data_IF_524078327087
#
_entry.id   IF_524078327087
#
_cell.length_a   1.000
_cell.length_b   1.000
_cell.length_c   1.000
_cell.angle_alpha   90.00
_cell.angle_beta   90.00
_cell.angle_gamma   90.00
#
_symmetry.space_group_name_H-M   'P 1'
#
loop_
_entity.id
_entity.type
_entity.pdbx_description
1 polymer ?
#
# COMPACT_ATOMS: atom_id res chain seq x y z
N UNK A 1 19.70 -31.35 -26.42
CA UNK A 1 19.79 -30.55 -25.63
C UNK A 1 18.61 -29.90 -24.82
N UNK A 2 18.56 -29.79 -23.94
CA UNK A 2 17.84 -29.37 -22.66
C UNK A 2 16.61 -28.36 -23.10
N UNK A 3 16.03 -28.08 -23.77
CA UNK A 3 14.82 -26.61 -23.90
C UNK A 3 14.22 -26.63 -23.09
N UNK A 4 14.61 -25.52 -22.44
CA UNK A 4 14.18 -24.38 -21.49
C UNK A 4 12.25 -25.19 -21.24
N UNK A 5 12.31 -25.18 -20.14
CA UNK A 5 11.04 -26.07 -19.75
C UNK A 5 10.06 -25.28 -20.03
N UNK A 6 10.18 -24.01 -20.19
CA UNK A 6 8.74 -23.14 -20.10
C UNK A 6 8.43 -22.87 -22.04
N UNK A 7 9.43 -23.65 -22.83
CA UNK A 7 8.59 -24.10 -24.63
C UNK A 7 7.79 -25.05 -24.09
N UNK A 8 8.22 -25.97 -23.31
CA UNK A 8 7.60 -27.47 -23.70
C UNK A 8 6.09 -27.47 -23.70
N UNK A 9 5.72 -26.93 -22.74
CA UNK A 9 4.25 -27.13 -21.97
C UNK A 9 3.56 -25.56 -22.61
N UNK A 10 3.91 -25.14 -23.78
CA UNK A 10 3.05 -24.29 -24.56
C UNK A 10 2.06 -24.31 -25.40
N UNK A 11 1.68 -25.98 -25.15
CA UNK A 11 0.59 -26.36 -26.12
C UNK A 11 -0.82 -26.17 -25.16
N UNK A 12 -0.69 -24.97 -24.59
CA UNK A 12 -1.83 -24.22 -23.77
C UNK A 12 -2.06 -22.93 -24.59
N UNK A 13 -1.50 -22.36 -25.18
CA UNK A 13 -1.36 -20.76 -26.25
C UNK A 13 -0.97 -19.86 -25.32
N UNK A 14 -0.98 -18.47 -26.27
CA UNK A 14 -0.02 -18.03 -25.14
C UNK A 14 -0.96 -16.76 -24.65
N UNK A 15 -2.41 -16.85 -24.21
CA UNK A 15 -3.00 -16.16 -23.73
C UNK A 15 -3.00 -16.93 -22.57
N UNK A 16 -1.96 -17.89 -22.08
CA UNK A 16 -2.15 -18.64 -20.53
C UNK A 16 -1.13 -18.18 -19.41
N UNK A 17 0.20 -17.50 -20.24
CA UNK A 17 1.37 -16.68 -19.54
C UNK A 17 1.44 -15.41 -19.98
N UNK A 18 0.66 -15.01 -19.75
CA UNK A 18 0.62 -13.09 -19.86
C UNK A 18 1.38 -12.66 -18.63
N UNK A 19 2.38 -12.25 -18.71
CA UNK A 19 3.15 -11.27 -17.51
C UNK A 19 2.57 -10.06 -17.29
N UNK A 20 2.22 -10.43 -15.91
CA UNK A 20 2.11 -9.60 -14.86
C UNK A 20 2.64 -8.05 -14.77
N UNK A 21 2.24 -7.54 -15.34
CA UNK A 21 3.24 -5.63 -15.06
C UNK A 21 2.88 -4.90 -13.90
N UNK A 22 3.67 -4.47 -13.37
CA UNK A 22 4.13 -4.09 -11.98
C UNK A 22 3.52 -2.42 -12.24
N UNK A 23 3.24 -1.90 -13.33
CA UNK A 23 2.72 -0.47 -13.27
C UNK A 23 1.48 -0.08 -13.94
N UNK A 24 0.56 -1.49 -13.64
CA UNK A 24 -0.63 -1.43 -13.81
C UNK A 24 -1.25 -1.66 -12.69
N UNK A 25 -1.56 -0.47 -11.73
CA UNK A 25 -2.12 -0.42 -10.97
C UNK A 25 -2.91 0.75 -9.99
N UNK A 26 -3.67 1.19 -10.01
CA UNK A 26 -4.73 2.49 -9.39
C UNK A 26 -4.72 2.55 -7.73
N UNK A 27 -4.44 3.70 -6.88
CA UNK A 27 -4.73 3.77 -5.58
C UNK A 27 -5.74 4.51 -5.46
N UNK A 28 -6.87 4.18 -4.80
CA UNK A 28 -7.70 5.20 -4.32
C UNK A 28 -7.56 5.16 -2.57
N UNK A 29 -7.50 6.64 -2.28
CA UNK A 29 -6.91 7.00 -0.72
C UNK A 29 -9.16 7.72 -0.36
N UNK A 30 -9.35 7.53 0.64
CA UNK A 30 -10.56 7.90 1.18
C UNK A 30 -9.88 8.48 2.50
N UNK A 31 -9.60 9.71 2.85
CA UNK A 31 -9.32 10.02 3.71
C UNK A 31 -10.45 10.19 5.04
N UNK A 32 -9.50 10.57 6.49
CA UNK A 32 -11.05 10.80 7.87
C UNK A 32 -11.53 11.87 7.10
N UNK A 33 -13.04 11.75 7.50
CA UNK A 33 -13.70 12.87 6.90
C UNK A 33 -13.76 14.03 7.82
N UNK A 34 -12.94 14.29 8.92
CA UNK A 34 -12.63 15.13 9.56
C UNK A 34 -11.18 16.40 8.92
N UNK A 35 -10.45 15.37 7.78
CA UNK A 35 -9.48 16.15 7.03
C UNK A 35 -9.74 16.26 5.37
N UNK A 36 -11.06 15.27 4.75
CA UNK A 36 -11.98 15.27 3.52
C UNK A 36 -12.43 17.04 3.45
N UNK A 37 -12.95 17.68 4.64
CA UNK A 37 -13.61 18.87 4.35
C UNK A 37 -12.70 20.11 4.24
N UNK A 38 -11.47 20.03 4.58
CA UNK A 38 -10.26 21.04 5.13
C UNK A 38 -9.42 21.17 3.66
N UNK A 39 -9.05 20.26 2.80
CA UNK A 39 -8.67 20.55 2.34
C UNK A 39 -8.94 20.11 0.58
N UNK A 40 -10.14 20.01 0.35
CA UNK A 40 -10.49 19.84 -0.63
C UNK A 40 -10.03 18.56 -1.56
N UNK A 41 -10.10 17.54 -0.59
CA UNK A 41 -9.43 15.61 -0.90
C UNK A 41 -10.58 15.47 -2.35
N UNK A 42 -10.21 15.53 -3.11
CA UNK A 42 -10.83 14.85 -4.16
C UNK A 42 -10.20 13.49 -4.43
N UNK A 43 -10.80 12.76 -4.50
CA UNK A 43 -10.26 10.71 -4.14
C UNK A 43 -9.19 11.23 -5.77
N UNK A 44 -9.57 11.95 -6.50
CA UNK A 44 -8.54 11.87 -8.28
C UNK A 44 -7.43 12.11 -8.02
N UNK A 45 -7.08 13.46 -7.12
CA UNK A 45 -6.01 14.30 -7.42
C UNK A 45 -5.23 13.54 -6.36
N UNK A 46 -5.27 12.59 -5.22
CA UNK A 46 -4.11 11.83 -4.74
C UNK A 46 -3.82 10.58 -5.67
N UNK A 47 -4.57 9.99 -6.52
CA UNK A 47 -4.34 8.77 -7.49
C UNK A 47 -3.21 9.85 -8.63
N UNK A 48 -3.23 10.41 -9.08
CA UNK A 48 -2.46 11.17 -10.37
C UNK A 48 -1.23 11.44 -9.68
N UNK A 49 -1.25 11.79 -8.15
CA UNK A 49 0.32 12.01 -7.63
C UNK A 49 1.23 10.36 -6.83
N UNK A 50 -0.06 9.16 -6.88
CA UNK A 50 1.18 8.39 -6.27
C UNK A 50 1.94 7.45 -7.37
N UNK A 51 3.32 7.17 -6.90
CA UNK A 51 4.43 6.63 -8.19
C UNK A 51 4.52 5.33 -8.20
N UNK A 52 4.00 4.90 -6.99
CA UNK A 52 4.76 3.33 -6.41
C UNK A 52 4.21 3.08 -5.03
N UNK A 53 3.67 2.27 -4.89
CA UNK A 53 3.84 0.96 -3.70
C UNK A 53 4.06 -0.04 -2.94
N UNK A 54 4.55 0.47 -2.13
CA UNK A 54 5.76 -0.77 -1.37
C UNK A 54 5.02 -1.75 -0.25
N UNK A 55 5.53 -2.46 -0.15
CA UNK A 55 5.03 -4.01 1.08
C UNK A 55 4.08 -4.42 1.53
N UNK A 56 2.88 -4.51 -0.17
CA UNK A 56 1.62 -4.93 -0.20
C UNK A 56 2.09 -6.64 0.52
N UNK A 57 1.03 -6.64 1.64
CA UNK A 57 1.00 -8.12 2.04
C UNK A 57 0.86 -9.13 1.06
N UNK A 58 1.94 -9.67 1.27
CA UNK A 58 1.67 -11.18 0.16
C UNK A 58 1.11 -12.09 0.98
N UNK A 59 0.86 -13.33 0.43
CA UNK A 59 0.07 -14.46 1.13
C UNK A 59 2.08 -15.32 1.81
N UNK A 60 2.34 -15.06 2.94
CA UNK A 60 3.13 -15.83 3.84
C UNK A 60 2.05 -16.59 4.56
N UNK A 61 2.04 -17.88 4.37
CA UNK A 61 1.74 -19.00 5.22
C UNK A 61 2.14 -18.65 6.84
N UNK A 62 1.03 -18.57 7.25
CA UNK A 62 0.91 -18.17 8.71
C UNK A 62 2.66 -18.26 9.28
N UNK A 63 3.41 -17.21 9.21
CA UNK A 63 4.69 -17.16 9.39
C UNK A 63 5.13 -17.11 10.93
N UNK A 64 4.87 -17.93 11.98
CA UNK A 64 5.02 -17.96 12.96
C UNK A 64 5.37 -20.22 13.48
N UNK A 65 6.02 -20.61 14.00
CA UNK A 65 6.89 -21.71 13.89
C UNK A 65 5.90 -22.71 13.89
N UNK A 66 6.26 -23.53 13.35
CA UNK A 66 5.84 -24.85 13.20
C UNK A 66 5.20 -25.31 14.59
N UNK A 67 3.96 -26.19 14.68
CA UNK A 67 3.85 -26.56 16.39
C UNK A 67 4.30 -28.26 16.15
N UNK A 68 4.91 -28.54 16.40
CA UNK A 68 5.00 -29.57 16.16
C UNK A 68 5.19 -30.97 17.59
N UNK A 69 3.72 -31.54 17.57
CA UNK A 69 3.29 -32.73 18.30
C UNK A 69 4.16 -34.28 18.32
N UNK A 70 5.02 -34.43 19.54
CA UNK A 70 5.45 -35.55 19.56
C UNK A 70 4.48 -36.71 20.30
N UNK A 71 4.51 -37.56 19.13
CA UNK A 71 3.98 -39.16 19.27
C UNK A 71 5.15 -40.12 20.09
N UNK A 72 4.53 -41.18 20.27
CA UNK A 72 5.48 -42.71 20.88
C UNK A 72 6.99 -42.57 19.99
N UNK A 73 6.31 -42.54 18.49
CA UNK A 73 6.90 -43.31 17.30
C UNK A 73 7.11 -42.65 16.35
N UNK A 74 6.40 -41.25 16.51
CA UNK A 74 6.10 -39.99 15.29
C UNK A 74 6.05 -38.70 15.46
N UNK A 75 6.64 -37.82 14.98
CA UNK A 75 6.05 -36.59 15.06
C UNK A 75 5.43 -35.84 13.98
N UNK A 76 4.62 -35.17 14.48
CA UNK A 76 3.74 -34.78 13.55
C UNK A 76 3.85 -32.85 13.37
N UNK A 77 3.59 -31.87 12.07
CA UNK A 77 4.18 -30.96 12.34
C UNK A 77 2.53 -30.39 12.08
N UNK A 78 2.11 -29.00 12.69
CA UNK A 78 1.01 -28.16 12.36
C UNK A 78 1.08 -27.07 12.00
N UNK A 79 0.13 -26.57 11.16
CA UNK A 79 0.56 -24.75 11.05
C UNK A 79 0.02 -24.01 12.31
N UNK A 80 0.70 -23.25 12.77
CA UNK A 80 0.53 -22.54 13.91
C UNK A 80 -1.31 -21.89 13.56
N UNK A 81 -2.33 -21.77 14.69
CA UNK A 81 -3.18 -20.96 14.59
C UNK A 81 -3.59 -19.61 14.67
N UNK A 82 -2.46 -19.29 15.16
CA UNK A 82 -2.28 -17.24 14.78
C UNK A 82 -1.17 -16.76 13.67
N UNK A 83 -1.65 -15.80 13.08
CA UNK A 83 -0.68 -15.38 11.85
C UNK A 83 -0.14 -14.50 13.20
N UNK A 84 1.34 -14.28 12.79
CA UNK A 84 2.24 -14.11 13.33
C UNK A 84 2.29 -11.88 13.18
N UNK A 85 1.40 -11.34 11.96
CA UNK A 85 1.36 -10.17 12.54
C UNK A 85 -0.10 -9.84 12.36
N UNK A 86 -0.76 -8.95 12.79
CA UNK A 86 -2.17 -8.43 13.43
C UNK A 86 -2.43 -7.34 12.50
N UNK A 87 -1.20 -6.52 12.66
CA UNK A 87 -1.27 -5.07 11.67
C UNK A 87 -0.84 -5.14 10.30
N UNK A 88 -0.87 -3.75 9.04
CA UNK A 88 0.05 -4.48 7.95
C UNK A 88 0.43 -3.10 7.77
N UNK A 89 1.54 -2.72 7.55
CA UNK A 89 2.04 -1.85 6.95
C UNK A 89 2.31 -1.44 5.84
N UNK A 90 2.56 -0.94 4.99
CA UNK A 90 2.81 -0.28 3.70
C UNK A 90 3.02 1.44 3.08
N UNK A 91 4.38 1.12 2.02
CA UNK A 91 4.31 2.93 2.11
C UNK A 91 3.99 3.06 0.32
N UNK A 92 3.38 4.64 0.26
CA UNK A 92 3.18 5.25 -0.75
C UNK A 92 4.25 6.21 -0.99
N UNK A 93 4.58 6.43 -2.41
CA UNK A 93 5.57 7.29 -2.49
C UNK A 93 4.72 8.13 -3.54
N UNK A 94 4.64 9.42 -3.30
CA UNK A 94 4.12 9.96 -3.80
C UNK A 94 4.83 11.71 -4.61
N UNK A 95 4.33 12.22 -5.74
CA UNK A 95 4.80 12.96 -6.55
C UNK A 95 4.46 13.99 -5.71
N UNK A 96 5.55 15.09 -4.89
CA UNK A 96 4.49 16.94 -4.96
C UNK A 96 4.57 17.54 -5.96
N UNK A 97 3.90 17.95 -6.32
CA UNK A 97 3.46 19.03 -7.34
C UNK A 97 2.73 20.29 -6.86
N UNK A 98 3.18 21.59 -7.49
CA UNK A 98 2.46 22.58 -7.48
C UNK A 98 1.06 22.68 -8.23
N UNK A 99 -0.02 23.48 -7.30
CA UNK A 99 -1.54 23.90 -8.37
C UNK A 99 -1.42 24.67 -8.13
N UNK A 100 -2.72 24.57 -8.96
CA UNK A 100 -2.35 26.33 -9.60
C UNK A 100 -2.19 27.70 -8.82
N UNK A 101 -2.33 27.40 -7.40
CA UNK A 101 -2.61 28.02 -6.11
C UNK A 101 -1.36 28.12 -5.58
N UNK A 102 0.15 27.63 -6.24
CA UNK A 102 1.09 27.07 -5.93
C UNK A 102 0.96 26.38 -4.53
N UNK A 103 0.15 25.65 -4.41
CA UNK A 103 -0.62 24.60 -2.84
C UNK A 103 0.56 23.23 -3.10
N UNK A 104 1.54 23.02 -2.23
CA UNK A 104 1.66 21.60 -2.39
C UNK A 104 0.50 20.66 -1.26
N UNK A 105 0.08 20.26 -2.44
CA UNK A 105 -1.60 19.72 -1.87
C UNK A 105 -1.63 18.79 -1.33
N UNK A 106 -0.79 17.24 -1.94
CA UNK A 106 -0.56 16.31 -1.31
C UNK A 106 0.63 16.04 0.22
N UNK A 107 1.32 16.85 0.16
CA UNK A 107 2.08 17.52 1.39
C UNK A 107 1.02 17.82 2.73
N UNK A 108 0.14 18.93 2.21
CA UNK A 108 -0.81 19.83 2.95
C UNK A 108 -1.85 18.75 3.78
N UNK A 109 -2.05 17.61 2.49
CA UNK A 109 -3.34 16.58 3.09
C UNK A 109 -2.80 15.88 4.00
N UNK A 110 -1.54 14.76 3.94
CA UNK A 110 -1.07 14.25 4.60
C UNK A 110 -0.88 14.83 5.81
N UNK A 111 -0.19 16.12 5.95
CA UNK A 111 0.21 16.97 7.40
C UNK A 111 -1.10 16.90 7.69
N UNK A 112 -2.00 17.68 7.27
CA UNK A 112 -3.31 17.56 8.68
C UNK A 112 -4.00 16.48 8.70
N UNK A 113 -3.44 14.93 7.86
CA UNK A 113 -4.12 14.15 8.33
C UNK A 113 -2.93 13.19 9.73
N UNK A 114 -1.79 14.01 9.67
CA UNK A 114 -0.95 13.42 11.09
C UNK A 114 -1.44 14.35 11.64
N UNK A 115 -1.78 15.28 11.92
CA UNK A 115 -2.06 16.40 13.12
C UNK A 115 -3.45 16.39 13.42
N UNK A 116 -4.45 15.54 12.77
CA UNK A 116 -5.16 14.47 13.43
C UNK A 116 -4.71 13.46 14.56
N UNK A 117 -3.39 12.71 14.18
CA UNK A 117 -3.11 11.85 15.37
C UNK A 117 -2.30 12.43 16.86
N UNK A 118 -2.11 13.88 16.03
CA UNK A 118 -0.88 14.48 17.32
C UNK A 118 -0.91 15.81 17.06
N UNK A 119 -1.37 16.84 17.38
CA UNK A 119 -1.50 17.94 17.43
C UNK A 119 -0.34 18.65 18.04
N UNK A 120 1.02 19.06 17.40
CA UNK A 120 1.76 19.77 17.86
C UNK A 120 1.50 21.00 18.80
N UNK A 121 1.16 21.63 18.42
CA UNK A 121 0.49 23.24 19.54
C UNK A 121 -0.18 23.14 20.76
N UNK A 122 -0.98 21.87 20.55
CA UNK A 122 -1.44 21.64 22.00
C UNK A 122 -1.05 20.53 22.68
N UNK A 123 -0.01 19.75 22.24
CA UNK A 123 0.19 18.43 22.47
C UNK A 123 -0.78 17.28 23.06
N UNK A 124 -2.14 17.35 22.63
CA UNK A 124 -3.20 16.45 22.70
C UNK A 124 -2.89 15.56 21.52
N UNK A 125 -3.22 14.15 21.90
CA UNK A 125 -3.65 12.93 20.75
C UNK A 125 -4.72 12.63 20.11
N UNK A 126 -5.03 12.70 19.25
CA UNK A 126 -6.55 12.24 18.53
C UNK A 126 -6.78 11.17 18.91
N UNK A 127 -8.35 10.85 19.12
CA UNK A 127 -8.47 9.15 18.93
C UNK A 127 -8.56 8.55 17.79
N UNK A 128 -8.29 7.47 18.03
CA UNK A 128 -8.10 6.32 16.48
C UNK A 128 -9.40 6.50 16.16
N UNK A 129 -10.91 6.40 16.50
CA UNK A 129 -11.66 6.78 15.96
C UNK A 129 -11.77 7.79 14.70
N UNK A 130 -11.12 8.81 15.39
CA UNK A 130 -11.24 10.17 13.76
C UNK A 130 -10.33 9.80 13.38
N UNK A 131 -8.97 9.49 13.94
CA UNK A 131 -8.00 9.64 12.67
C UNK A 131 -7.59 8.42 11.78
N UNK A 132 -8.17 7.23 12.18
CA UNK A 132 -8.04 5.99 11.48
C UNK A 132 -9.51 5.70 10.51
N UNK A 133 -10.16 6.63 10.53
CA UNK A 133 -11.65 6.27 9.73
C UNK A 133 -11.37 6.50 8.51
N UNK A 134 -10.44 5.68 7.90
CA UNK A 134 -9.56 5.69 6.41
C UNK A 134 -9.95 4.25 6.10
N UNK A 135 -9.85 4.44 4.42
CA UNK A 135 -9.41 3.29 4.03
C UNK A 135 -8.42 3.33 2.63
N UNK A 136 -7.74 2.34 2.06
CA UNK A 136 -6.95 2.77 1.07
C UNK A 136 -7.11 1.40 0.08
N UNK A 137 -7.28 1.61 -0.87
CA UNK A 137 -7.47 0.61 -2.09
C UNK A 137 -6.50 0.61 -3.21
N UNK A 138 -6.52 -0.61 -3.22
CA UNK A 138 -5.10 -0.65 -4.50
C UNK A 138 -5.52 -1.97 -5.18
N UNK A 139 -6.12 -1.48 -6.36
CA UNK A 139 -6.12 -2.30 -7.37
C UNK A 139 -5.14 -2.56 -8.84
N UNK A 140 -5.08 -4.13 -8.85
CA UNK A 140 -4.22 -4.26 -10.19
C UNK A 140 -4.73 -4.75 -11.45
N UNK A 141 -4.11 -4.69 -12.16
CA UNK A 141 -5.11 -4.55 -13.46
C UNK A 141 -3.75 -5.85 -14.24
N UNK A 142 -4.57 -6.33 -15.00
CA UNK A 142 -3.68 -6.96 -16.40
C UNK A 142 -3.39 -5.93 -17.95
N UNK A 143 -2.95 -6.71 -18.65
CA UNK A 143 -2.75 -5.73 -20.12
C UNK A 143 -4.26 -5.33 -20.37
N UNK A 144 -5.08 -5.90 -20.37
CA UNK A 144 -6.27 -5.85 -21.05
C UNK A 144 -7.03 -4.68 -20.03
N UNK A 145 -6.81 -4.66 -18.99
CA UNK A 145 -7.84 -3.66 -18.16
C UNK A 145 -8.24 -4.45 -17.09
N UNK A 146 -8.24 -5.58 -16.87
CA UNK A 146 -8.97 -6.41 -16.25
C UNK A 146 -8.32 -6.73 -14.76
N UNK A 147 -9.45 -6.52 -13.78
CA UNK A 147 -8.60 -6.36 -12.34
C UNK A 147 -8.45 -7.97 -12.32
N UNK A 148 -7.40 -8.00 -11.77
CA UNK A 148 -6.81 -9.68 -11.34
C UNK A 148 -6.60 -9.35 -10.01
N UNK A 149 -6.11 -8.08 -9.04
CA UNK A 149 -5.95 -8.57 -7.98
C UNK A 149 -6.79 -7.28 -7.20
N UNK A 150 -6.97 -7.07 -5.78
CA UNK A 150 -7.63 -5.70 -5.69
C UNK A 150 -7.55 -6.19 -3.71
N UNK A 151 -6.69 -5.09 -3.19
CA UNK A 151 -6.93 -4.98 -2.22
C UNK A 151 -7.47 -3.46 -0.78
N UNK A 152 -8.70 -3.53 -0.43
CA UNK A 152 -8.68 -3.55 0.32
C UNK A 152 -8.18 -2.73 1.90
N UNK A 153 -7.48 -2.12 2.29
CA UNK A 153 -7.05 -1.60 4.19
C UNK A 153 -7.73 -0.72 4.73
N UNK A 154 -8.68 -1.10 5.54
CA UNK A 154 -9.19 -0.26 6.90
C UNK A 154 -9.45 -0.85 7.96
N UNK A 155 -9.31 -0.11 9.46
CA UNK A 155 -8.98 1.31 9.39
C UNK A 155 -7.81 1.54 9.22
N UNK A 156 -7.58 2.91 8.30
CA UNK A 156 -5.81 2.77 8.45
C UNK A 156 -5.43 4.42 8.66
N UNK A 157 -3.97 4.18 9.40
CA UNK A 157 -3.97 6.20 9.93
C UNK A 157 -2.18 5.53 8.98
N UNK A 158 -2.05 7.40 9.14
CA UNK A 158 -0.72 7.91 8.13
C UNK A 158 0.17 7.44 9.65
N UNK A 159 1.62 6.84 9.04
CA UNK A 159 3.02 7.05 10.45
C UNK A 159 3.51 7.84 9.39
N UNK A 160 5.07 8.36 9.93
CA UNK A 160 5.30 9.23 9.94
C UNK A 160 5.88 9.60 7.86
N UNK A 161 5.40 10.50 7.85
CA UNK A 161 5.91 11.01 6.11
C UNK A 161 7.92 11.38 6.09
N UNK A 162 7.74 10.90 5.13
CA UNK A 162 9.36 11.88 5.21
C UNK A 162 9.59 12.03 3.32
N UNK A 163 9.67 13.05 3.57
CA UNK A 163 10.39 13.88 2.21
C UNK A 163 12.24 12.61 1.96
N UNK A 164 11.60 11.92 0.61
CA UNK A 164 12.86 11.16 0.40
C UNK A 164 13.81 12.10 0.10
N UNK A 165 14.86 11.93 0.37
CA UNK A 165 16.12 12.91 0.14
C UNK A 165 16.14 14.74 -0.29
N UNK A 166 15.73 15.11 0.63
CA UNK A 166 15.70 16.62 0.20
C UNK A 166 17.09 16.72 0.31
N UNK A 167 17.58 17.16 -0.61
CA UNK A 167 19.42 17.77 -0.85
C UNK A 167 18.11 18.87 -1.94
N UNK A 168 18.29 20.03 -1.32
CA UNK A 168 18.38 21.50 -2.19
C UNK A 168 19.62 21.63 -2.48
N UNK A 169 19.91 21.09 -3.93
CA UNK A 169 20.74 21.47 -4.35
C UNK A 169 21.05 21.77 -5.99
N UNK A 170 21.38 22.95 -6.38
CA UNK A 170 22.30 23.94 -7.07
C UNK A 170 22.00 23.37 -8.33
N UNK A 171 23.41 22.04 -7.93
CA UNK A 171 24.01 21.48 -9.19
C UNK A 171 22.74 20.06 -9.91
N UNK A 172 21.82 20.08 -9.06
CA UNK A 172 21.25 18.48 -9.83
C UNK A 172 19.90 19.00 -10.13
N UNK A 173 19.98 18.48 -11.61
CA UNK A 173 18.88 18.89 -12.75
C UNK A 173 17.95 18.66 -12.37
N UNK A 174 16.49 19.10 -12.59
CA UNK A 174 15.24 18.68 -12.97
C UNK A 174 14.91 17.46 -11.64
N UNK A 175 15.34 17.26 -10.37
CA UNK A 175 14.74 16.18 -9.94
C UNK A 175 13.22 16.53 -9.08
N UNK A 176 12.58 15.90 -9.50
CA UNK A 176 10.98 15.90 -9.07
C UNK A 176 11.29 15.69 -7.42
N UNK A 177 10.13 16.05 -6.64
CA UNK A 177 10.45 16.20 -5.21
C UNK A 177 9.35 14.74 -5.24
N UNK A 178 9.60 14.19 -4.39
CA UNK A 178 8.81 13.24 -3.74
C UNK A 178 8.94 12.86 -2.35
N UNK A 179 7.80 13.24 -2.05
CA UNK A 179 7.23 12.28 -0.75
C UNK A 179 6.80 10.65 -0.22
N UNK A 180 7.25 10.18 0.82
CA UNK A 180 7.42 8.71 1.00
C UNK A 180 6.51 8.64 2.50
N UNK A 181 5.20 8.42 2.00
CA UNK A 181 4.42 7.94 3.53
C UNK A 181 3.90 6.83 4.08
N UNK A 182 4.35 6.16 4.92
CA UNK A 182 4.04 5.08 5.42
C UNK A 182 2.58 4.92 6.36
N UNK A 183 1.38 3.94 5.83
CA UNK A 183 0.16 3.76 6.10
C UNK A 183 0.25 2.56 7.08
N UNK A 184 -0.22 2.35 8.09
CA UNK A 184 -0.58 0.98 9.18
C UNK A 184 -1.94 1.15 8.89
N UNK A 185 -2.43 -0.23 8.69
CA UNK A 185 -3.73 -0.47 8.22
C UNK A 185 -4.14 -1.76 9.90
N UNK A 186 -5.03 -1.87 10.45
CA UNK A 186 -5.95 -2.70 11.18
C UNK A 186 -5.84 -3.99 10.89
N UNK A 187 -6.57 -3.89 9.26
CA UNK A 187 -7.09 -5.22 8.62
C UNK A 187 -7.21 -4.89 7.84
N UNK A 188 -6.91 -6.07 6.11
CA UNK A 188 -7.04 -5.54 4.73
C UNK A 188 -7.69 -6.80 4.36
N UNK A 189 -8.72 -6.78 3.51
CA UNK A 189 -9.11 -7.68 2.39
C UNK A 189 -8.69 -7.78 1.05
N UNK A 190 -8.40 -8.96 0.24
CA UNK A 190 -7.93 -9.34 -0.55
C UNK A 190 -8.95 -10.14 -1.10
N UNK A 191 -9.09 -9.80 -3.00
CA UNK A 191 -9.51 -10.37 -3.49
C UNK A 191 -9.47 -10.62 -4.58
N UNK A 192 -9.61 -11.82 -5.53
CA UNK A 192 -8.88 -11.86 -6.39
C UNK A 192 -10.06 -12.09 -7.66
N UNK A 193 -9.94 -12.06 -8.73
CA UNK A 193 -10.56 -12.70 -10.03
C UNK A 193 -10.50 -14.03 -10.54
N UNK A 194 -11.50 -14.89 -10.30
CA UNK A 194 -11.36 -16.25 -10.68
C UNK A 194 -10.97 -17.71 -9.49
N UNK A 195 -11.65 -16.51 -8.29
CA UNK A 195 -11.83 -17.43 -7.09
C UNK A 195 -13.24 -17.49 -6.50
#
# INVERSE_FOLDING_TARGET
MAGLPHFKNSTAGPAKYEPLYLNQFEVIITPPPAVAGKIGFGNNLMLEHVLNVKNLPEYSGSGSAVVLQNYKFSQRAYAPAKPAQTYHQFTIDFEVNLNNNNDMYIYNALRAWSDLIYDPLTGRQGLKATYAEATIQVTQFNRTGVIYRDFVFGPVFIGPAKMTETILDYTQDNQIYKLTAQFTADMYTESRVGQ
#
